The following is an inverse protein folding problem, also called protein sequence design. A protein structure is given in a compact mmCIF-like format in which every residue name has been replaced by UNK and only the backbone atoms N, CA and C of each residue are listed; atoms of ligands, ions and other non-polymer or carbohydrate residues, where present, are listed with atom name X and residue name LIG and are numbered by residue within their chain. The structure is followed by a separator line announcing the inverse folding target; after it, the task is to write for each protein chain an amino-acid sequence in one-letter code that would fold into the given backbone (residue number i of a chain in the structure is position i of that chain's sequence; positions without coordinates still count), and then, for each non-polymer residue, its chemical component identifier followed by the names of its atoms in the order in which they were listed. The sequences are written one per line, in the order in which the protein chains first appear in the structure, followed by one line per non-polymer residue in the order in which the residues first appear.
data_IF_356324967992
#
_entry.id   IF_356324967992
#
_cell.length_a   1.000
_cell.length_b   1.000
_cell.length_c   1.000
_cell.angle_alpha   90.00
_cell.angle_beta   90.00
_cell.angle_gamma   90.00
#
_symmetry.space_group_name_H-M   'P 1'
#
loop_
_entity.id
_entity.type
_entity.pdbx_description
1 polymer ?
#
# COMPACT_ATOMS: atom_id res chain seq x y z
N UNK A 1 11.83 -12.88 -1.18
CA UNK A 1 11.59 -12.01 0.01
C UNK A 1 13.07 -11.77 0.52
N UNK A 2 13.27 -11.15 2.03
CA UNK A 2 14.37 -10.55 1.91
C UNK A 2 14.31 -9.65 3.40
N UNK A 3 15.17 -9.32 4.14
CA UNK A 3 15.72 -7.76 5.42
C UNK A 3 16.39 -7.63 4.92
N UNK A 4 17.20 -6.50 5.70
CA UNK A 4 18.53 -6.72 6.09
C UNK A 4 19.10 -6.74 7.33
N UNK A 5 20.39 -7.16 7.51
CA UNK A 5 21.11 -7.20 8.84
C UNK A 5 21.66 -6.41 8.91
N UNK A 6 21.86 -5.81 9.99
CA UNK A 6 22.02 -4.23 10.04
C UNK A 6 22.69 -4.70 11.90
N UNK A 7 23.71 -4.04 11.34
CA UNK A 7 24.74 -4.09 12.86
C UNK A 7 25.28 -2.70 12.97
N UNK A 8 24.35 -1.77 14.24
CA UNK A 8 24.05 -0.63 14.55
C UNK A 8 24.50 -0.10 15.90
N UNK A 9 24.96 1.01 16.69
CA UNK A 9 24.90 1.69 17.84
C UNK A 9 23.73 1.95 18.05
N UNK A 10 22.49 1.60 19.07
CA UNK A 10 21.94 1.88 19.26
C UNK A 10 21.21 2.89 20.72
N UNK A 11 21.23 3.72 20.62
CA UNK A 11 21.20 5.25 21.55
C UNK A 11 20.70 4.36 22.58
N UNK A 12 19.58 3.82 23.13
CA UNK A 12 18.64 3.37 24.40
C UNK A 12 19.48 3.04 24.72
N UNK A 13 20.31 1.88 24.47
CA UNK A 13 21.07 0.39 24.86
C UNK A 13 22.45 0.78 25.29
N UNK A 14 23.01 2.02 24.65
CA UNK A 14 24.32 2.49 24.51
C UNK A 14 25.06 1.48 23.85
N UNK A 15 24.68 0.21 23.13
CA UNK A 15 25.57 -0.83 22.79
C UNK A 15 25.14 -0.80 21.20
N UNK A 16 26.37 -1.57 20.73
CA UNK A 16 26.48 -1.65 19.16
C UNK A 16 25.56 -3.05 18.89
N UNK A 17 24.40 -3.21 18.53
CA UNK A 17 23.12 -4.33 18.59
C UNK A 17 23.02 -4.86 16.86
N UNK A 18 22.47 -6.08 16.89
CA UNK A 18 22.05 -6.49 15.10
C UNK A 18 20.69 -6.96 15.50
N UNK A 19 20.37 -6.26 14.17
CA UNK A 19 18.79 -6.22 13.87
C UNK A 19 18.46 -6.78 12.71
N UNK A 20 17.59 -7.56 12.39
CA UNK A 20 16.57 -7.96 11.03
C UNK A 20 15.76 -6.88 10.99
N UNK A 21 15.53 -6.29 9.53
CA UNK A 21 14.60 -5.38 9.51
C UNK A 21 14.03 -5.31 7.99
N UNK A 22 12.76 -4.99 7.70
CA UNK A 22 12.11 -4.40 6.37
C UNK A 22 12.99 -3.37 5.49
N UNK A 23 13.21 -3.44 4.44
CA UNK A 23 13.34 -2.55 3.65
C UNK A 23 12.45 -1.13 3.85
N UNK A 24 12.91 -0.08 4.19
CA UNK A 24 12.27 1.30 4.44
C UNK A 24 11.13 1.66 3.04
N UNK A 25 12.01 1.32 1.67
CA UNK A 25 11.37 1.60 0.11
C UNK A 25 11.16 0.21 -0.08
N UNK A 26 10.48 -0.48 0.58
CA UNK A 26 9.93 -1.94 0.55
C UNK A 26 8.64 -1.45 -0.70
N UNK A 27 8.06 -2.24 -2.01
CA UNK A 27 6.96 -1.99 -2.46
C UNK A 27 6.29 -3.17 -2.47
N UNK A 28 6.60 -3.88 -1.89
CA UNK A 28 5.39 -5.04 -1.18
C UNK A 28 5.77 -5.77 -0.02
N UNK A 29 5.35 -6.21 0.95
CA UNK A 29 5.53 -7.12 2.07
C UNK A 29 4.81 -8.74 2.45
N UNK A 30 5.66 -9.10 2.64
CA UNK A 30 4.85 -10.61 3.25
C UNK A 30 3.72 -10.47 4.41
N UNK A 31 3.07 -11.45 4.95
CA UNK A 31 1.75 -11.47 6.14
C UNK A 31 2.75 -10.58 6.98
N UNK A 32 1.73 -9.92 7.86
CA UNK A 32 2.62 -9.41 8.85
C UNK A 32 3.58 -8.58 9.09
N UNK A 33 4.30 -8.12 7.77
CA UNK A 33 5.46 -7.26 7.31
C UNK A 33 6.16 -7.87 7.78
N UNK A 34 6.63 -9.24 8.18
CA UNK A 34 7.78 -10.03 8.36
C UNK A 34 9.07 -10.18 7.69
N UNK A 35 8.77 -9.99 6.55
CA UNK A 35 9.95 -9.63 5.21
C UNK A 35 9.60 -8.65 4.13
N UNK A 36 10.18 -8.06 3.32
CA UNK A 36 10.55 -6.94 2.09
C UNK A 36 10.09 -8.20 0.86
N UNK A 37 9.31 -7.98 -0.06
CA UNK A 37 9.55 -8.71 -1.57
C UNK A 37 10.12 -7.58 -2.57
N UNK A 38 10.78 -8.30 -2.83
CA UNK A 38 11.35 -7.93 -4.30
C UNK A 38 10.32 -7.73 -5.61
N UNK A 39 9.89 -6.65 -5.88
CA UNK A 39 8.85 -6.34 -6.83
C UNK A 39 8.94 -5.67 -7.92
N UNK A 40 8.91 -5.88 -9.49
CA UNK A 40 8.52 -5.17 -10.26
C UNK A 40 7.42 -4.60 -10.33
N UNK A 41 7.28 -3.40 -10.26
CA UNK A 41 5.87 -2.60 -10.14
C UNK A 41 5.60 -2.52 -11.64
N UNK A 42 6.20 -2.72 -12.87
CA UNK A 42 6.11 -2.74 -14.38
C UNK A 42 5.53 -3.67 -14.56
N UNK A 43 5.59 -5.18 -14.08
CA UNK A 43 5.56 -5.96 -14.35
C UNK A 43 4.03 -6.17 -14.83
N UNK A 44 3.47 -6.80 -16.13
CA UNK A 44 2.57 -6.85 -16.30
C UNK A 44 1.55 -7.95 -16.21
N UNK A 45 1.87 -8.70 -15.14
CA UNK A 45 0.99 -9.57 -14.50
C UNK A 45 0.54 -8.78 -13.40
N UNK A 46 1.02 -8.00 -12.94
CA UNK A 46 0.88 -7.07 -11.24
C UNK A 46 -0.35 -6.15 -12.07
N UNK A 47 -0.86 -6.11 -13.15
CA UNK A 47 -1.57 -5.10 -13.94
C UNK A 47 -2.83 -5.52 -14.14
N UNK A 48 -4.23 -5.34 -13.53
CA UNK A 48 -5.38 -5.76 -14.23
C UNK A 48 -5.56 -5.10 -15.77
N UNK A 49 -6.53 -5.62 -16.66
CA UNK A 49 -7.10 -5.42 -17.53
C UNK A 49 -7.44 -3.69 -17.85
N UNK A 50 -6.83 -3.22 -18.74
CA UNK A 50 -7.31 -1.98 -19.39
C UNK A 50 -6.34 -0.49 -17.80
N UNK A 51 -5.34 -1.56 -17.32
CA UNK A 51 -4.82 -0.72 -16.55
C UNK A 51 -3.78 0.48 -16.90
N UNK A 52 -3.32 -0.14 -18.09
CA UNK A 52 -2.10 1.10 -18.90
C UNK A 52 -3.15 2.37 -19.49
N UNK A 53 -4.16 1.95 -19.90
CA UNK A 53 -5.37 2.91 -20.76
C UNK A 53 -6.25 4.06 -19.86
N UNK A 54 -5.71 3.78 -18.84
CA UNK A 54 -7.01 4.41 -17.57
C UNK A 54 -6.73 5.48 -17.60
N UNK A 55 -7.77 6.60 -17.71
CA UNK A 55 -7.51 8.19 -17.73
C UNK A 55 -8.47 8.58 -16.46
N UNK A 56 -8.33 9.63 -16.06
CA UNK A 56 -8.88 9.62 -14.49
C UNK A 56 -10.28 10.81 -15.11
N UNK A 57 -11.47 10.19 -14.39
CA UNK A 57 -13.03 10.23 -14.47
C UNK A 57 -13.15 11.76 -14.52
N UNK A 58 -12.92 12.80 -13.86
CA UNK A 58 -13.42 14.12 -13.79
C UNK A 58 -12.12 15.15 -14.28
N UNK A 59 -11.85 16.59 -14.43
CA UNK A 59 -10.60 17.24 -14.75
C UNK A 59 -10.69 17.65 -13.53
N UNK A 60 -9.09 17.60 -12.98
CA UNK A 60 -8.65 18.31 -11.36
C UNK A 60 -7.66 19.66 -12.07
N UNK A 61 -7.80 19.98 -13.23
CA UNK A 61 -6.86 20.37 -13.86
C UNK A 61 -6.76 23.02 -13.46
N UNK A 62 -8.27 23.08 -13.15
CA UNK A 62 -8.64 24.24 -12.97
C UNK A 62 -9.12 24.96 -11.60
N UNK A 63 -9.02 26.11 -10.80
CA UNK A 63 -9.60 25.87 -9.78
C UNK A 63 -10.93 26.11 -9.74
N UNK A 64 -11.67 26.20 -10.71
CA UNK A 64 -13.33 25.76 -11.01
C UNK A 64 -13.37 24.49 -11.04
N UNK A 65 -12.77 23.97 -11.40
CA UNK A 65 -13.27 21.68 -11.62
C UNK A 65 -12.79 21.79 -10.02
N UNK A 66 -11.65 22.20 -9.26
CA UNK A 66 -11.02 21.92 -8.39
C UNK A 66 -12.49 21.90 -6.80
N UNK A 67 -13.19 23.13 -7.17
CA UNK A 67 -14.05 24.06 -6.24
C UNK A 67 -15.58 22.78 -6.45
N UNK A 68 -15.70 22.31 -7.30
CA UNK A 68 -17.03 21.19 -7.88
C UNK A 68 -16.56 19.94 -6.57
N UNK A 69 -15.26 19.66 -6.33
CA UNK A 69 -14.43 18.76 -5.86
C UNK A 69 -15.96 18.62 -4.48
N UNK A 70 -16.29 17.28 -4.05
CA UNK A 70 -17.41 16.55 -2.39
C UNK A 70 -16.08 15.58 -2.28
N UNK A 71 -15.90 15.71 -1.62
CA UNK A 71 -14.82 14.37 -0.70
C UNK A 71 -15.59 13.34 0.15
N UNK A 72 -16.11 12.19 0.10
CA UNK A 72 -16.49 11.22 0.91
C UNK A 72 -15.47 10.50 1.36
N UNK A 73 -15.73 10.80 3.19
CA UNK A 73 -14.52 10.00 3.89
C UNK A 73 -15.49 8.53 3.95
N UNK A 74 -14.39 7.76 4.09
CA UNK A 74 -15.02 6.06 4.54
C UNK A 74 -13.73 5.47 4.70
N UNK A 75 -13.96 4.46 5.47
CA UNK A 75 -13.16 3.42 5.85
C UNK A 75 -13.08 1.93 4.96
N UNK A 76 -12.18 1.26 3.99
CA UNK A 76 -12.57 0.36 3.34
C UNK A 76 -13.15 -1.23 3.81
N UNK A 77 -12.96 -1.29 5.31
CA UNK A 77 -13.31 -2.38 5.72
C UNK A 77 -15.09 -2.22 6.23
N UNK A 78 -15.14 -0.59 6.33
CA UNK A 78 -16.79 -0.48 7.11
C UNK A 78 -17.09 -0.28 5.69
N UNK A 79 -16.76 -0.08 4.48
CA UNK A 79 -17.81 -0.35 3.20
C UNK A 79 -18.29 -1.81 2.94
N UNK A 80 -17.80 -2.64 3.17
CA UNK A 80 -18.75 -3.71 2.57
C UNK A 80 -18.50 -5.15 4.06
N UNK A 81 -17.94 -4.88 5.68
CA UNK A 81 -17.91 -6.05 6.20
C UNK A 81 -19.40 -6.34 6.57
N UNK A 82 -20.73 -5.37 7.02
CA UNK A 82 -21.83 -5.25 6.69
C UNK A 82 -22.89 -6.00 5.74
N UNK A 83 -21.73 -5.51 4.43
CA UNK A 83 -22.84 -5.69 3.49
C UNK A 83 -22.99 -7.61 2.68
N UNK A 84 -24.17 -8.26 3.07
CA UNK A 84 -24.30 -9.56 3.10
C UNK A 84 -24.44 -9.79 1.60
N UNK A 85 -24.87 -8.92 0.57
CA UNK A 85 -24.48 -8.76 -0.76
C UNK A 85 -23.31 -9.34 -1.48
N UNK A 86 -22.39 -8.56 -0.73
CA UNK A 86 -21.13 -9.03 -1.17
C UNK A 86 -20.40 -10.56 -0.41
N UNK A 87 -19.88 -11.47 -1.15
CA UNK A 87 -19.48 -12.87 -0.81
C UNK A 87 -18.47 -12.83 0.42
N UNK A 88 -18.71 -13.81 1.28
CA UNK A 88 -17.85 -13.47 2.99
C UNK A 88 -16.58 -13.34 2.70
N UNK A 89 -15.65 -13.96 1.59
CA UNK A 89 -14.29 -13.49 1.07
C UNK A 89 -14.02 -12.46 0.75
N UNK A 90 -14.78 -11.87 0.58
CA UNK A 90 -14.61 -9.98 -0.29
C UNK A 90 -14.98 -9.00 0.28
N UNK A 91 -15.55 -9.28 1.74
CA UNK A 91 -15.50 -8.40 3.02
C UNK A 91 -14.53 -7.88 3.28
N UNK A 92 -14.71 -6.36 3.96
CA UNK A 92 -13.74 -6.07 5.05
C UNK A 92 -12.84 -5.30 3.69
#
# INVERSE_FOLDING_TARGET
FYRYAMTVYHPQSRKVEQYEVTDPYAHSLSTNSEYSQVVDLNDSALKPEGWDGLTMPHAQKTKADLAKMTIHESHIRDLSAWDQTVPAELRG
#
